data_IF_881061556345
#
_entry.id   IF_881061556345
#
_cell.length_a   1.000
_cell.length_b   1.000
_cell.length_c   1.000
_cell.angle_alpha   90.00
_cell.angle_beta   90.00
_cell.angle_gamma   90.00
#
_symmetry.space_group_name_H-M   'P 1'
#
loop_
_entity.id
_entity.type
_entity.pdbx_description
1 polymer ?
#
# COMPACT_ATOMS: atom_id res chain seq x y z
N UNK A 1 4.07 -2.52 -5.95
CA UNK A 1 3.31 -3.71 -7.32
C UNK A 1 1.98 -3.49 -6.79
N UNK A 2 1.99 -4.33 -5.42
CA UNK A 2 0.15 -4.70 -5.21
C UNK A 2 -1.16 -3.83 -5.10
N UNK A 3 -0.78 -2.35 -4.28
CA UNK A 3 -1.74 -1.13 -4.84
C UNK A 3 -2.15 -1.12 -6.10
N UNK A 4 -0.78 -0.87 -6.96
CA UNK A 4 -1.14 -0.59 -8.11
C UNK A 4 -1.69 -1.69 -9.53
N UNK A 5 -1.46 -2.62 -8.80
CA UNK A 5 -2.30 -4.22 -8.92
C UNK A 5 -3.87 -3.85 -9.26
N UNK A 6 -4.10 -3.38 -7.78
CA UNK A 6 -5.79 -3.00 -7.30
C UNK A 6 -6.27 -1.93 -8.09
N UNK A 7 -5.67 -1.08 -8.61
CA UNK A 7 -6.16 0.33 -9.28
C UNK A 7 -6.30 -0.19 -10.91
N UNK A 8 -5.58 -0.99 -11.39
CA UNK A 8 -5.95 -1.54 -12.47
C UNK A 8 -6.64 -2.46 -12.43
N UNK A 9 -7.49 -3.52 -11.55
CA UNK A 9 -8.27 -4.03 -11.11
C UNK A 9 -9.78 -3.14 -11.17
N UNK A 10 -9.53 -2.30 -10.35
CA UNK A 10 -10.91 -0.98 -10.30
C UNK A 10 -10.84 -0.51 -11.10
N UNK A 11 -9.78 0.04 -12.01
CA UNK A 11 -10.39 0.87 -13.23
C UNK A 11 -10.81 -0.16 -14.21
N UNK A 12 -10.61 -1.68 -14.67
CA UNK A 12 -11.09 -2.78 -15.31
C UNK A 12 -12.20 -2.69 -15.21
N UNK A 13 -12.91 -3.16 -13.82
CA UNK A 13 -14.20 -3.37 -13.62
C UNK A 13 -15.19 -1.98 -13.46
N UNK A 14 -14.81 -1.14 -13.35
CA UNK A 14 -15.04 -0.16 -13.18
C UNK A 14 -15.80 0.30 -11.78
N UNK A 15 -14.84 -0.37 -10.34
CA UNK A 15 -15.40 -0.12 -9.09
C UNK A 15 -15.91 1.62 -8.77
N UNK A 16 -16.78 1.35 -8.50
CA UNK A 16 -17.15 3.05 -7.52
C UNK A 16 -15.81 3.30 -6.34
N UNK A 17 -15.88 4.46 -6.48
CA UNK A 17 -15.14 5.17 -5.56
C UNK A 17 -15.13 5.08 -3.82
N UNK A 18 -16.36 4.86 -3.59
CA UNK A 18 -17.02 4.45 -2.11
C UNK A 18 -17.08 3.38 -1.84
N UNK A 19 -16.86 1.98 -2.68
CA UNK A 19 -16.28 0.61 -2.76
C UNK A 19 -15.17 0.39 -2.39
N UNK A 20 -13.96 1.00 -3.28
CA UNK A 20 -12.68 1.04 -3.06
C UNK A 20 -11.76 0.59 -2.38
N UNK A 21 -12.22 1.26 -0.86
CA UNK A 21 -11.83 0.46 0.53
C UNK A 21 -12.10 -0.35 1.27
N UNK A 22 -13.32 -0.63 1.11
CA UNK A 22 -14.15 -2.06 1.90
C UNK A 22 -13.46 -2.99 0.55
N UNK A 23 -13.59 -2.86 -0.74
CA UNK A 23 -13.16 -4.14 -1.72
C UNK A 23 -11.36 -4.84 -1.02
N UNK A 24 -10.96 -3.50 -0.95
CA UNK A 24 -9.11 -3.85 -0.97
C UNK A 24 -8.90 -4.20 0.60
N UNK A 25 -9.72 -3.74 2.19
CA UNK A 25 -9.76 -4.30 3.32
C UNK A 25 -10.32 -5.97 3.03
N UNK A 26 -10.92 -6.53 2.50
CA UNK A 26 -11.57 -7.47 2.39
C UNK A 26 -10.43 -8.23 1.14
N UNK A 27 -9.36 -7.69 0.46
CA UNK A 27 -8.08 -8.34 -0.18
C UNK A 27 -6.77 -8.32 0.68
N UNK A 28 -6.73 -7.81 1.65
CA UNK A 28 -5.71 -7.83 2.49
C UNK A 28 -5.50 -9.04 3.23
N UNK A 29 -4.34 -9.61 3.36
CA UNK A 29 -4.05 -10.65 3.94
C UNK A 29 -3.10 -10.46 5.41
N UNK A 30 -2.95 -11.42 6.54
CA UNK A 30 -1.98 -11.88 7.41
C UNK A 30 -2.18 -10.42 7.81
N UNK A 31 -0.49 -9.46 7.72
CA UNK A 31 -0.18 -8.45 7.93
C UNK A 31 -1.11 -6.80 7.67
N UNK A 32 -1.80 -7.24 6.63
CA UNK A 32 -2.73 -6.22 6.37
C UNK A 32 -4.03 -6.36 6.96
N UNK A 33 -4.76 -7.20 7.10
CA UNK A 33 -5.67 -7.18 7.68
C UNK A 33 -5.59 -6.82 9.62
N UNK A 34 -4.24 -7.53 10.03
CA UNK A 34 -4.13 -6.92 11.21
C UNK A 34 -3.66 -5.79 11.78
N UNK A 35 -3.55 -4.89 10.68
CA UNK A 35 -3.09 -3.39 10.64
C UNK A 35 -4.23 -2.75 10.33
N UNK A 36 -4.86 -3.23 9.48
CA UNK A 36 -6.64 -2.67 9.10
C UNK A 36 -7.39 -2.41 10.42
N UNK A 37 -7.54 -3.60 11.27
CA UNK A 37 -8.81 -3.58 12.41
C UNK A 37 -7.97 -2.90 13.45
N UNK A 38 -6.44 -2.54 13.59
CA UNK A 38 -6.17 -1.55 14.45
C UNK A 38 -6.44 -0.14 13.97
N UNK A 39 -6.07 -0.28 12.67
CA UNK A 39 -6.47 1.13 12.13
C UNK A 39 -7.77 1.92 12.10
N UNK A 40 -8.77 0.75 11.67
CA UNK A 40 -10.49 0.98 11.87
C UNK A 40 -10.76 1.61 13.42
N UNK A 41 -10.17 0.82 14.24
CA UNK A 41 -10.57 1.20 15.67
C UNK A 41 -9.83 2.38 15.54
N UNK A 42 -8.66 3.11 16.08
CA UNK A 42 -8.06 4.51 15.47
C UNK A 42 -9.19 5.37 14.90
N UNK A 43 -9.93 5.40 13.57
CA UNK A 43 -10.32 6.43 13.03
C UNK A 43 -12.29 6.22 13.48
N UNK A 44 -12.03 5.77 14.23
CA UNK A 44 -13.74 5.17 14.68
C UNK A 44 -14.95 4.42 14.31
N UNK A 45 -14.24 3.23 13.28
CA UNK A 45 -15.30 2.26 12.65
C UNK A 45 -15.79 2.78 11.57
N UNK A 46 -15.97 3.98 11.24
CA UNK A 46 -16.56 3.96 10.03
C UNK A 46 -15.77 4.01 8.76
N UNK A 47 -15.42 2.71 8.18
CA UNK A 47 -14.89 2.49 6.95
C UNK A 47 -15.27 2.90 5.89
N UNK A 48 -16.76 3.58 5.73
CA UNK A 48 -17.11 4.48 4.39
C UNK A 48 -17.24 5.33 4.59
N UNK A 49 -16.26 6.30 5.78
CA UNK A 49 -16.03 7.67 5.57
C UNK A 49 -14.29 7.99 4.79
N UNK A 50 -13.89 7.01 4.89
CA UNK A 50 -12.75 6.93 4.66
C UNK A 50 -12.20 6.83 3.11
N UNK A 51 -11.42 8.10 1.99
CA UNK A 51 -11.38 8.01 0.98
C UNK A 51 -10.45 7.06 0.82
N UNK A 52 -10.95 6.77 -0.35
CA UNK A 52 -9.33 6.14 -1.46
C UNK A 52 -7.98 6.83 -1.30
N UNK A 53 -8.04 7.99 -1.24
CA UNK A 53 -6.93 8.96 -1.13
C UNK A 53 -6.21 8.17 -0.31
N UNK A 54 -7.10 8.90 1.17
CA UNK A 54 -6.83 8.65 3.08
C UNK A 54 -6.20 7.38 2.75
N UNK A 55 -6.83 5.90 2.53
CA UNK A 55 -6.45 4.75 2.76
C UNK A 55 -5.15 4.61 1.98
N UNK A 56 -5.05 4.75 0.82
CA UNK A 56 -3.45 4.98 0.16
C UNK A 56 -2.51 5.68 0.92
N UNK A 57 -2.35 6.67 1.37
CA UNK A 57 -1.77 7.90 2.52
C UNK A 57 -1.16 6.41 3.43
N UNK A 58 -2.14 6.51 4.13
CA UNK A 58 -2.09 5.30 5.38
C UNK A 58 -1.28 4.08 5.01
N UNK A 59 -1.63 3.43 4.28
CA UNK A 59 -1.14 2.01 3.55
C UNK A 59 0.47 2.39 3.14
N UNK A 60 0.57 3.53 2.43
CA UNK A 60 1.96 3.90 2.11
C UNK A 60 3.19 4.38 3.18
N UNK A 61 2.05 5.24 4.45
CA UNK A 61 2.67 5.52 5.39
C UNK A 61 3.27 4.15 6.67
N UNK A 62 2.21 2.97 6.69
CA UNK A 62 2.40 1.89 7.19
C UNK A 62 3.76 0.67 6.50
N UNK A 63 3.49 0.24 5.37
CA UNK A 63 4.40 -0.37 4.62
C UNK A 63 5.76 0.25 3.88
N UNK A 64 5.86 1.28 4.15
CA UNK A 64 6.59 1.92 2.66
C UNK A 64 6.91 3.47 3.64
N UNK A 65 7.70 3.18 5.12
CA UNK A 65 7.57 4.04 5.78
C UNK A 65 9.09 5.06 5.48
N UNK A 66 9.39 6.36 5.70
CA UNK A 66 10.72 6.40 5.55
C UNK A 66 11.84 5.76 5.87
N UNK A 67 11.35 5.28 7.16
CA UNK A 67 12.79 4.19 7.77
C UNK A 67 12.91 2.81 7.06
N UNK A 68 11.92 2.58 6.48
CA UNK A 68 12.18 1.43 5.36
C UNK A 68 12.78 1.64 4.14
N UNK A 69 12.09 3.30 3.34
CA UNK A 69 12.98 3.49 2.28
C UNK A 69 14.19 3.89 2.06
N UNK A 70 14.53 4.46 3.03
CA UNK A 70 16.08 5.44 2.70
C UNK A 70 17.25 4.29 2.97
N UNK A 71 17.20 2.75 4.02
CA UNK A 71 18.03 2.22 4.24
C UNK A 71 18.27 1.86 2.21
N UNK A 72 17.20 1.16 1.74
CA UNK A 72 16.94 0.81 0.57
C UNK A 72 17.70 1.24 -0.49
N UNK A 73 17.22 3.12 -0.29
CA UNK A 73 17.74 4.12 -1.05
C UNK A 73 19.30 4.30 -0.92
N UNK A 74 20.02 4.33 0.26
CA UNK A 74 21.06 3.77 0.40
C UNK A 74 21.71 2.67 -0.36
N UNK A 75 21.07 1.44 0.08
CA UNK A 75 21.83 0.48 -0.60
C UNK A 75 21.88 0.66 -2.15
N UNK A 76 21.09 1.33 -3.03
CA UNK A 76 20.84 1.50 -3.99
C UNK A 76 21.97 2.70 -4.64
N UNK A 77 22.24 3.23 -3.90
CA UNK A 77 23.18 4.35 -4.01
C UNK A 77 24.87 4.43 -3.48
N UNK A 78 24.53 2.70 -3.08
CA UNK A 78 25.67 2.22 -2.94
C UNK A 78 26.33 1.36 -3.60
N UNK A 79 25.39 0.61 -4.48
CA UNK A 79 25.16 -0.08 -5.70
C UNK A 79 26.55 0.16 -6.64
N UNK A 80 27.59 -0.91 -6.82
CA UNK A 80 28.22 -0.84 -7.90
C UNK A 80 28.30 -1.71 -8.47
N UNK A 81 28.62 -1.44 -10.10
CA UNK A 81 27.94 -2.78 -10.82
C UNK A 81 29.44 -4.17 -11.33
N UNK A 82 30.57 -3.28 -10.60
CA UNK A 82 31.98 -4.25 -10.56
C UNK A 82 32.27 -5.00 -11.64
N UNK A 83 32.01 -6.47 -11.88
CA UNK A 83 32.66 -6.81 -12.77
C UNK A 83 31.55 -7.46 -13.40
N UNK A 84 30.20 -7.41 -12.92
CA UNK A 84 28.84 -8.01 -13.34
C UNK A 84 28.48 -7.78 -14.53
N UNK A 85 28.97 -8.67 -15.43
CA UNK A 85 27.78 -8.11 -16.76
C UNK A 85 26.22 -8.13 -16.86
N UNK A 86 25.98 -7.07 -17.32
CA UNK A 86 24.50 -7.25 -17.84
C UNK A 86 24.09 -8.04 -19.29
N UNK A 87 23.56 -8.85 -19.32
CA UNK A 87 23.28 -9.42 -20.27
C UNK A 87 21.87 -8.76 -20.66
#
# INVERSE_FOLDING_TARGET
>A
MWLSSLETIFWYIKCPEDQKVQCTVFMLTDRGTAWWETTERMVGGDVGQITWGQFKESFYAKFFSASLRDPKRQEFLNLEQCDRTVE
#
